data_IF_665835326292
#
_entry.id   IF_665835326292
#
_cell.length_a   1.000
_cell.length_b   1.000
_cell.length_c   1.000
_cell.angle_alpha   90.00
_cell.angle_beta   90.00
_cell.angle_gamma   90.00
#
_symmetry.space_group_name_H-M   'P 1'
#
loop_
_entity.id
_entity.type
_entity.pdbx_description
1 polymer ?
#
# COMPACT_ATOMS: atom_id res chain seq x y z
N UNK A 1 -3.09 44.27 24.59
CA UNK A 1 -2.86 44.24 23.57
C UNK A 1 -1.48 43.54 23.91
N UNK A 2 -1.84 41.89 23.37
CA UNK A 2 -0.72 40.92 23.67
C UNK A 2 0.24 40.82 22.79
N UNK A 3 1.62 41.17 23.32
CA UNK A 3 2.93 41.17 22.76
C UNK A 3 3.16 39.99 23.15
N UNK A 4 3.48 39.28 21.76
CA UNK A 4 4.04 37.87 21.78
C UNK A 4 5.21 38.49 21.55
N UNK A 5 6.38 37.29 22.86
CA UNK A 5 7.78 37.56 22.26
C UNK A 5 8.20 37.06 20.78
N UNK A 6 9.42 38.02 20.79
CA UNK A 6 10.19 37.97 19.50
C UNK A 6 10.10 36.31 18.97
N UNK A 7 10.47 35.36 20.04
CA UNK A 7 11.27 33.88 20.25
C UNK A 7 9.46 33.84 20.32
N UNK A 8 8.60 33.77 20.38
CA UNK A 8 7.49 32.70 19.49
C UNK A 8 7.04 32.92 17.98
N UNK A 9 7.75 33.62 17.71
CA UNK A 9 7.66 34.47 16.14
C UNK A 9 8.66 33.37 15.09
N UNK A 10 9.44 32.92 16.01
CA UNK A 10 10.74 31.55 15.38
C UNK A 10 10.55 30.53 14.53
N UNK A 11 9.35 29.49 15.28
CA UNK A 11 9.34 28.66 15.36
C UNK A 11 8.01 28.83 14.34
N UNK A 12 7.16 29.66 13.97
CA UNK A 12 6.14 29.93 12.44
C UNK A 12 7.07 30.32 11.83
N UNK A 13 8.02 31.14 11.80
CA UNK A 13 8.97 31.36 10.76
C UNK A 13 9.66 30.14 9.92
N UNK A 14 9.74 29.24 10.85
CA UNK A 14 10.97 28.01 10.05
C UNK A 14 9.80 26.81 9.70
N UNK A 15 8.77 27.49 9.87
CA UNK A 15 7.61 26.23 9.76
C UNK A 15 7.19 26.64 8.39
N UNK A 16 7.03 28.20 8.19
CA UNK A 16 6.81 28.11 6.53
C UNK A 16 8.00 28.62 5.75
N UNK A 17 9.27 28.76 5.64
CA UNK A 17 10.26 28.52 5.25
C UNK A 17 10.71 26.88 4.47
N UNK A 18 10.42 25.89 6.09
CA UNK A 18 10.63 24.10 5.76
C UNK A 18 9.31 24.00 4.50
N UNK A 19 8.20 24.79 4.84
CA UNK A 19 6.74 24.18 3.65
C UNK A 19 7.49 25.06 2.28
N UNK A 20 8.02 25.96 2.39
CA UNK A 20 8.41 27.04 1.04
C UNK A 20 9.70 26.01 -0.02
N UNK A 21 10.46 25.25 0.85
CA UNK A 21 11.75 24.42 0.96
C UNK A 21 10.72 23.10 0.38
N UNK A 22 9.89 22.38 0.77
CA UNK A 22 9.45 21.35 0.63
C UNK A 22 8.15 21.64 -0.96
N UNK A 23 7.93 22.57 -1.03
CA UNK A 23 7.38 23.25 -2.04
C UNK A 23 8.13 22.75 -3.43
N UNK A 24 9.05 22.79 -2.87
CA UNK A 24 10.36 22.66 -4.25
C UNK A 24 10.90 20.89 -4.52
N UNK A 25 10.61 20.23 -3.75
CA UNK A 25 10.70 18.80 -3.64
C UNK A 25 9.42 18.32 -4.62
N UNK A 26 9.90 17.88 -5.64
CA UNK A 26 9.35 17.26 -6.51
C UNK A 26 8.84 15.99 -5.62
N UNK A 27 8.05 15.54 -4.88
CA UNK A 27 7.96 14.12 -4.59
C UNK A 27 7.77 13.67 -6.10
N UNK A 28 8.96 12.47 -6.49
CA UNK A 28 9.09 11.42 -7.00
C UNK A 28 8.20 10.74 -7.17
N UNK A 29 7.11 11.14 -8.16
CA UNK A 29 5.67 10.13 -8.24
C UNK A 29 7.12 9.13 -9.11
N UNK A 30 7.49 8.70 -8.20
CA UNK A 30 8.39 6.95 -7.89
C UNK A 30 7.13 5.77 -8.11
N UNK A 31 6.78 6.02 -9.78
CA UNK A 31 5.77 4.71 -10.00
C UNK A 31 6.59 3.49 -9.32
N UNK A 32 5.74 3.69 -8.35
CA UNK A 32 6.14 2.06 -8.14
C UNK A 32 5.58 0.53 -8.88
N UNK A 33 6.14 -0.52 -9.63
CA UNK A 33 6.18 -1.11 -10.03
C UNK A 33 6.17 -2.16 -9.52
N UNK A 34 5.19 -3.06 -9.34
CA UNK A 34 4.93 -4.23 -8.13
C UNK A 34 4.04 -5.12 -9.11
N UNK A 35 4.33 -6.53 -8.74
CA UNK A 35 3.56 -7.46 -9.17
C UNK A 35 3.17 -8.76 -8.02
N UNK A 36 1.86 -8.93 -8.64
CA UNK A 36 1.42 -9.77 -7.20
C UNK A 36 1.18 -11.11 -8.48
N UNK A 37 1.75 -12.25 -7.47
CA UNK A 37 1.79 -13.84 -7.60
C UNK A 37 0.75 -13.74 -6.65
N UNK A 38 -0.48 -14.74 -7.48
CA UNK A 38 -1.26 -15.43 -6.47
C UNK A 38 -1.51 -16.52 -6.93
N UNK A 39 -1.43 -17.64 -6.26
CA UNK A 39 -1.74 -19.19 -6.06
C UNK A 39 -2.59 -19.83 -5.67
N UNK A 40 -3.73 -20.81 -5.77
CA UNK A 40 -4.53 -21.69 -5.08
C UNK A 40 -4.17 -22.51 -4.84
N UNK A 41 -5.13 -23.25 -3.55
CA UNK A 41 -4.99 -24.64 -3.11
C UNK A 41 -6.56 -25.17 -2.96
N UNK A 42 -6.72 -26.54 -2.69
CA UNK A 42 -8.18 -26.94 -1.91
C UNK A 42 -8.18 -26.25 -1.00
N UNK A 43 -7.59 -25.81 0.28
CA UNK A 43 -7.67 -25.97 1.15
C UNK A 43 -7.55 -23.89 1.21
N UNK A 44 -7.52 -23.04 0.67
CA UNK A 44 -7.15 -21.64 0.56
C UNK A 44 -6.50 -20.97 -0.87
N UNK A 45 -6.23 -20.26 -0.29
CA UNK A 45 -5.31 -19.42 -1.57
C UNK A 45 -4.20 -17.91 -0.57
N UNK A 46 -3.38 -17.71 -1.49
CA UNK A 46 -2.47 -17.08 -1.05
C UNK A 46 -2.18 -16.25 -2.21
N UNK A 47 -1.45 -14.79 -1.98
CA UNK A 47 -0.96 -13.86 -2.25
C UNK A 47 0.79 -13.18 -1.79
N UNK A 48 1.43 -13.01 -2.82
CA UNK A 48 2.60 -12.16 -2.91
C UNK A 48 2.21 -10.92 -3.86
N UNK A 49 3.02 -9.96 -3.03
CA UNK A 49 2.57 -8.44 -4.13
C UNK A 49 4.77 -7.88 -3.34
N UNK A 50 5.08 -7.97 -4.92
CA UNK A 50 6.75 -7.69 -5.11
C UNK A 50 6.41 -6.36 -5.21
N UNK A 51 7.61 -5.51 -4.47
CA UNK A 51 7.65 -4.04 -4.66
C UNK A 51 8.93 -4.32 -5.35
N UNK A 52 9.52 -3.15 -6.01
CA UNK A 52 10.74 -2.91 -7.07
C UNK A 52 12.06 -2.54 -5.64
N UNK A 53 11.61 -2.28 -4.50
CA UNK A 53 12.05 -1.92 -3.54
C UNK A 53 12.61 -3.41 -2.80
N UNK A 54 12.66 -4.71 -3.24
CA UNK A 54 12.78 -5.60 -2.94
C UNK A 54 11.96 -6.35 -1.55
N UNK A 55 10.69 -5.25 -1.06
CA UNK A 55 10.04 -5.91 0.28
C UNK A 55 8.84 -6.70 -1.21
N UNK A 56 8.74 -7.44 -0.22
CA UNK A 56 7.61 -8.93 -0.31
C UNK A 56 6.40 -8.36 0.90
N UNK A 57 5.55 -8.39 0.72
CA UNK A 57 3.96 -8.35 1.07
C UNK A 57 3.12 -9.94 0.86
N UNK A 58 2.28 -10.26 1.85
CA UNK A 58 1.72 -11.57 1.76
C UNK A 58 0.17 -11.39 2.22
N UNK A 59 -0.41 -12.10 1.68
CA UNK A 59 -1.87 -11.91 1.80
C UNK A 59 -2.55 -13.81 1.64
N UNK A 60 -2.79 -14.11 2.51
CA UNK A 60 -3.44 -15.20 2.55
C UNK A 60 -5.17 -15.43 3.01
N UNK A 61 -5.67 -16.69 2.64
CA UNK A 61 -7.17 -16.68 3.39
C UNK A 61 -8.00 -18.01 2.61
N UNK A 62 -8.60 -18.68 3.92
CA UNK A 62 -9.33 -20.41 3.88
C UNK A 62 -10.55 -19.53 2.27
N UNK A 63 -10.89 -20.46 1.95
CA UNK A 63 -11.94 -20.07 0.68
C UNK A 63 -12.84 -20.39 1.61
N UNK A 64 -14.23 -19.44 1.34
CA UNK A 64 -15.94 -19.63 1.68
C UNK A 64 -16.18 -20.86 0.86
N UNK A 65 -17.36 -21.20 1.37
CA UNK A 65 -18.20 -22.69 1.13
C UNK A 65 -18.70 -22.75 0.17
N UNK A 66 -18.67 -21.57 -0.80
CA UNK A 66 -19.41 -21.69 -2.14
C UNK A 66 -18.02 -21.61 -3.00
N UNK A 67 -16.73 -20.89 -2.39
CA UNK A 67 -15.34 -20.70 -3.47
C UNK A 67 -15.01 -22.66 -3.44
N UNK A 68 -14.87 -23.33 -2.31
CA UNK A 68 -13.98 -24.69 -2.20
C UNK A 68 -14.57 -25.42 -3.38
N UNK A 69 -15.95 -25.20 -3.43
CA UNK A 69 -16.68 -26.08 -5.07
C UNK A 69 -16.03 -25.84 -6.38
N UNK A 70 -15.78 -24.58 -6.29
CA UNK A 70 -15.15 -24.46 -7.83
C UNK A 70 -14.01 -25.07 -8.57
N UNK A 71 -13.87 -25.19 -10.34
CA UNK A 71 -13.02 -25.82 -10.32
C UNK A 71 -11.49 -25.31 -10.32
N UNK A 72 -10.52 -25.80 -10.31
CA UNK A 72 -9.23 -25.52 -9.77
C UNK A 72 -8.59 -24.10 -10.94
N UNK A 73 -9.07 -23.91 -11.80
CA UNK A 73 -9.15 -22.57 -13.15
C UNK A 73 -9.96 -21.50 -11.95
N UNK A 74 -11.08 -21.63 -11.58
CA UNK A 74 -11.69 -20.18 -11.29
C UNK A 74 -11.31 -19.94 -9.98
N UNK A 75 -10.36 -21.38 -9.26
CA UNK A 75 -9.65 -20.73 -7.97
C UNK A 75 -8.53 -19.90 -8.14
N UNK A 76 -7.74 -20.59 -9.04
CA UNK A 76 -6.94 -19.89 -9.45
C UNK A 76 -7.27 -18.12 -10.00
N UNK A 77 -8.72 -17.98 -10.90
CA UNK A 77 -8.55 -16.53 -10.72
C UNK A 77 -9.27 -15.83 -9.97
N UNK A 78 -9.49 -16.50 -8.68
CA UNK A 78 -10.28 -15.75 -7.66
C UNK A 78 -9.16 -15.70 -6.58
N UNK A 79 -8.12 -16.80 -6.67
CA UNK A 79 -7.23 -16.28 -5.44
C UNK A 79 -6.18 -14.92 -6.06
N UNK A 80 -5.97 -14.58 -7.31
CA UNK A 80 -5.14 -13.52 -8.35
C UNK A 80 -6.16 -12.28 -7.34
N UNK A 81 -7.39 -12.28 -8.02
CA UNK A 81 -8.53 -11.57 -7.53
C UNK A 81 -8.84 -11.08 -5.98
N UNK A 82 -8.65 -11.84 -5.12
CA UNK A 82 -8.58 -12.06 -3.80
C UNK A 82 -7.36 -10.75 -3.27
N UNK A 83 -6.50 -11.27 -3.99
CA UNK A 83 -4.61 -11.26 -3.65
C UNK A 83 -4.64 -9.69 -4.03
N UNK A 84 -5.33 -9.13 -5.31
CA UNK A 84 -5.44 -7.99 -6.14
C UNK A 84 -6.33 -6.45 -4.45
N UNK A 85 -7.63 -7.61 -4.14
CA UNK A 85 -8.03 -6.70 -3.34
C UNK A 85 -7.19 -6.35 -1.90
N UNK A 86 -6.75 -7.47 -1.36
CA UNK A 86 -5.98 -7.52 -0.19
C UNK A 86 -5.13 -6.88 -0.03
N UNK A 87 -4.22 -6.60 -1.02
CA UNK A 87 -3.22 -4.79 -1.52
C UNK A 87 -3.56 -3.77 -1.72
N UNK A 88 -5.07 -3.55 -2.00
CA UNK A 88 -5.37 -2.26 -2.42
C UNK A 88 -6.50 -1.49 -1.01
N UNK A 89 -6.12 -1.84 -0.01
CA UNK A 89 -6.55 -1.54 0.98
C UNK A 89 -5.15 -0.18 1.43
#
# INVERSE_FOLDING_TARGET
MMILPLEALKEPYWWIKYLEECKNLKIQNTIIQASVIADSSSQGWGATLELDSGEVLVAHGAWLSFQTVLTSIRKELQATHLGIIAFAK
#
